data_IF_598266501672
#
_entry.id   IF_598266501672
#
_cell.length_a   1.000
_cell.length_b   1.000
_cell.length_c   1.000
_cell.angle_alpha   90.00
_cell.angle_beta   90.00
_cell.angle_gamma   90.00
#
_symmetry.space_group_name_H-M   'P 1'
#
loop_
_entity.id
_entity.type
_entity.pdbx_description
1 polymer ?
#
# COMPACT_ATOMS: atom_id res chain seq x y z
N UNK A 1 -72.62 36.41 10.01
CA UNK A 1 -71.93 35.15 10.75
C UNK A 1 -71.08 34.85 9.79
N UNK A 2 -70.39 34.51 10.28
CA UNK A 2 -68.55 34.16 10.21
C UNK A 2 -68.31 32.56 9.87
N UNK A 3 -67.81 32.35 8.73
CA UNK A 3 -67.29 31.49 8.68
C UNK A 3 -65.89 31.36 8.07
N UNK A 4 -65.07 31.71 8.73
CA UNK A 4 -63.65 31.42 7.71
C UNK A 4 -62.52 29.87 8.17
N UNK A 5 -62.11 29.40 7.76
CA UNK A 5 -61.38 28.26 6.93
C UNK A 5 -59.86 28.43 7.07
N UNK A 6 -59.89 28.08 8.31
CA UNK A 6 -58.49 27.69 8.57
C UNK A 6 -57.81 26.47 7.89
N UNK A 7 -56.90 26.51 6.69
CA UNK A 7 -56.49 24.75 6.68
C UNK A 7 -55.08 24.65 7.57
N UNK A 8 -54.79 24.20 8.08
CA UNK A 8 -53.62 23.69 9.02
C UNK A 8 -52.96 22.92 8.04
N UNK A 9 -51.68 23.39 7.03
CA UNK A 9 -50.66 22.57 6.79
C UNK A 9 -49.71 21.73 8.15
N UNK A 10 -50.18 21.01 8.56
CA UNK A 10 -49.46 20.30 9.22
C UNK A 10 -48.00 19.73 8.36
N UNK A 11 -46.69 20.26 8.69
CA UNK A 11 -45.58 19.87 8.29
C UNK A 11 -45.24 18.28 8.83
N UNK A 12 -45.37 17.42 8.30
CA UNK A 12 -44.96 15.66 9.34
C UNK A 12 -43.18 16.26 8.39
N UNK A 13 -42.40 16.24 9.69
CA UNK A 13 -41.36 16.03 9.72
C UNK A 13 -41.30 14.59 10.02
N UNK A 14 -40.48 14.30 9.26
CA UNK A 14 -40.00 12.18 9.27
C UNK A 14 -38.87 12.75 9.94
N UNK A 15 -38.60 12.37 10.89
CA UNK A 15 -37.29 11.99 11.71
C UNK A 15 -37.22 10.85 11.17
N UNK A 16 -36.11 10.96 10.26
CA UNK A 16 -35.15 9.59 9.70
C UNK A 16 -34.73 9.57 10.86
N UNK A 17 -34.62 8.73 11.85
CA UNK A 17 -34.03 7.56 12.95
C UNK A 17 -32.79 7.20 11.83
N UNK A 18 -31.73 8.10 11.40
CA UNK A 18 -30.87 7.08 10.86
C UNK A 18 -29.86 6.48 12.50
N UNK A 19 -29.55 4.77 12.02
CA UNK A 19 -28.71 4.30 13.23
C UNK A 19 -27.91 5.11 13.43
N UNK A 20 -27.27 5.07 14.49
CA UNK A 20 -26.08 5.98 15.23
C UNK A 20 -25.32 4.70 15.05
N UNK A 21 -24.63 4.66 13.88
CA UNK A 21 -23.25 3.94 13.38
C UNK A 21 -22.29 4.24 14.71
N UNK A 22 -22.39 3.42 15.55
CA UNK A 22 -20.82 3.37 16.99
C UNK A 22 -20.58 2.82 16.14
N UNK A 23 -18.86 3.49 16.66
CA UNK A 23 -17.91 3.28 16.08
C UNK A 23 -17.23 1.80 16.86
N UNK A 24 -17.06 0.81 15.57
CA UNK A 24 -16.62 -0.47 16.53
C UNK A 24 -15.51 -0.22 16.58
N UNK A 25 -14.85 -0.73 17.97
CA UNK A 25 -13.24 -0.95 18.28
C UNK A 25 -13.57 -1.89 18.98
N UNK A 26 -12.47 -2.65 18.90
CA UNK A 26 -11.73 -3.99 20.33
C UNK A 26 -12.41 -3.32 21.63
N UNK A 27 -12.99 -4.75 22.10
CA UNK A 27 -13.59 -4.20 23.35
C UNK A 27 -12.93 -3.92 24.68
N UNK A 28 -11.73 -4.05 24.58
CA UNK A 28 -10.66 -3.75 25.81
C UNK A 28 -9.61 -2.76 25.12
N UNK A 29 -10.13 -1.92 24.17
CA UNK A 29 -9.09 -0.96 23.38
C UNK A 29 -9.67 0.27 24.37
N UNK A 30 -8.30 0.96 24.82
CA UNK A 30 -8.20 2.05 25.51
C UNK A 30 -9.01 3.38 24.92
N UNK A 31 -9.47 4.31 25.64
CA UNK A 31 -9.79 5.91 24.93
C UNK A 31 -8.92 6.62 24.00
N UNK A 32 -9.46 6.93 23.02
CA UNK A 32 -9.11 8.05 21.84
C UNK A 32 -8.26 9.10 22.86
N UNK A 33 -7.21 9.50 22.95
CA UNK A 33 -6.86 10.40 23.33
C UNK A 33 -7.19 12.16 22.92
N UNK A 34 -7.51 12.71 23.72
CA UNK A 34 -7.88 14.38 22.88
C UNK A 34 -6.92 14.55 21.99
N UNK A 35 -7.42 15.09 21.29
CA UNK A 35 -6.73 15.46 19.68
C UNK A 35 -6.47 17.15 19.84
N UNK A 36 -4.92 17.26 19.45
CA UNK A 36 -4.56 18.93 19.70
C UNK A 36 -5.34 19.52 18.23
N UNK A 37 -5.34 20.54 17.80
CA UNK A 37 -6.00 20.97 16.56
C UNK A 37 -4.98 20.42 15.55
N UNK A 38 -5.37 19.96 14.58
CA UNK A 38 -4.76 19.28 13.63
C UNK A 38 -4.34 20.02 12.31
N UNK A 39 -3.04 20.06 11.94
CA UNK A 39 -2.88 20.99 10.78
C UNK A 39 -3.24 20.32 9.47
N UNK A 40 -4.11 21.11 8.17
CA UNK A 40 -4.35 20.41 7.59
C UNK A 40 -2.85 20.18 6.57
N UNK A 41 -3.28 18.99 5.84
CA UNK A 41 -2.50 18.42 5.00
C UNK A 41 -2.42 19.48 4.12
N UNK A 42 -0.98 19.20 3.36
CA UNK A 42 -0.71 20.02 2.27
C UNK A 42 -0.87 19.26 0.85
N UNK A 43 -1.27 19.73 -0.27
CA UNK A 43 -1.74 19.20 -1.43
C UNK A 43 -0.79 19.26 -2.19
N UNK A 44 0.03 18.67 -2.94
CA UNK A 44 0.98 18.89 -4.32
C UNK A 44 0.42 18.40 -5.56
N UNK A 45 0.70 18.79 -6.67
CA UNK A 45 0.20 18.06 -7.99
C UNK A 45 0.30 16.20 -8.46
N UNK A 46 1.35 15.72 -7.32
CA UNK A 46 1.27 14.34 -7.27
C UNK A 46 1.60 13.77 -5.80
N UNK A 47 0.35 12.93 -5.02
CA UNK A 47 0.17 12.90 -3.73
C UNK A 47 0.21 11.25 -3.05
N UNK A 48 1.01 11.08 -2.41
CA UNK A 48 1.27 9.62 -2.08
C UNK A 48 0.45 9.70 -0.03
N UNK A 49 -0.58 8.34 -0.41
CA UNK A 49 -0.67 7.74 1.32
C UNK A 49 -0.05 6.50 0.97
N UNK A 50 1.14 6.55 1.98
CA UNK A 50 2.09 5.36 2.37
C UNK A 50 1.94 4.59 3.17
N UNK A 51 1.61 3.10 3.70
CA UNK A 51 1.53 2.05 4.78
C UNK A 51 2.68 0.99 4.17
N UNK A 52 3.41 0.91 5.60
CA UNK A 52 4.92 -0.45 5.61
C UNK A 52 4.39 -1.15 7.10
N UNK A 53 5.18 -2.22 6.86
CA UNK A 53 5.72 -2.70 7.79
C UNK A 53 3.98 -2.74 9.11
N UNK A 54 2.75 -3.45 8.35
CA UNK A 54 1.79 -3.60 9.17
C UNK A 54 1.73 -4.61 10.27
N UNK A 55 2.30 -5.76 9.80
CA UNK A 55 2.59 -7.10 10.73
C UNK A 55 1.55 -7.64 11.18
N UNK A 56 0.79 -7.53 10.45
CA UNK A 56 -0.91 -8.26 10.73
C UNK A 56 -1.46 -7.05 11.66
N UNK A 57 -1.28 -5.37 11.77
CA UNK A 57 -1.73 -4.85 12.95
C UNK A 57 -3.21 -4.35 12.29
N UNK A 58 -4.32 -4.91 11.64
CA UNK A 58 -5.47 -4.61 11.09
C UNK A 58 -6.56 -4.41 12.02
N UNK A 59 -6.52 -4.17 13.58
CA UNK A 59 -7.90 -4.54 13.77
C UNK A 59 -7.22 -3.14 15.11
N UNK A 60 -6.19 -2.22 14.55
CA UNK A 60 -5.87 -0.73 15.56
C UNK A 60 -5.46 -1.44 17.17
N UNK A 61 -4.72 -0.80 17.78
CA UNK A 61 -3.94 -0.57 18.91
C UNK A 61 -4.92 -1.06 19.98
N UNK A 62 -5.03 -2.07 21.16
CA UNK A 62 -5.71 -1.77 22.19
C UNK A 62 -5.45 -0.98 23.12
N UNK A 63 -3.90 -0.94 23.82
CA UNK A 63 -3.25 -0.44 25.02
C UNK A 63 -3.03 0.78 24.36
N UNK A 64 -2.76 1.52 22.83
CA UNK A 64 -2.40 2.54 22.35
C UNK A 64 -3.35 3.33 21.87
N UNK A 65 -4.67 4.48 22.62
CA UNK A 65 -5.26 5.21 22.05
C UNK A 65 -5.01 5.95 20.78
N UNK A 66 -3.96 6.47 20.68
CA UNK A 66 -3.66 6.93 19.42
C UNK A 66 -3.21 6.44 18.27
N UNK A 67 -3.47 5.08 18.32
CA UNK A 67 -3.35 3.80 17.27
C UNK A 67 -5.08 3.42 16.98
N UNK A 68 -5.88 3.49 17.58
CA UNK A 68 -6.96 2.58 17.69
C UNK A 68 -7.73 2.56 16.14
N UNK A 69 -7.31 3.12 15.23
CA UNK A 69 -7.95 3.01 13.94
C UNK A 69 -7.66 1.54 13.52
N UNK A 70 -8.62 0.70 12.58
CA UNK A 70 -8.41 -0.78 11.97
C UNK A 70 -7.80 -0.18 10.39
N UNK A 71 -8.63 -1.12 9.83
CA UNK A 71 -8.10 -1.76 8.55
C UNK A 71 -9.67 -0.63 7.44
N UNK A 72 -10.61 -1.16 8.78
CA UNK A 72 -12.39 -0.67 8.21
C UNK A 72 -11.53 1.45 7.81
N UNK A 73 -11.08 1.64 9.43
CA UNK A 73 -10.95 2.75 9.05
C UNK A 73 -10.12 3.29 8.28
N UNK A 74 -9.10 2.97 7.91
CA UNK A 74 -8.11 3.09 6.61
C UNK A 74 -8.67 3.08 5.31
N UNK A 75 -9.70 1.76 5.25
CA UNK A 75 -9.79 2.36 3.93
C UNK A 75 -11.12 3.19 3.80
N UNK A 76 -11.97 3.45 5.00
CA UNK A 76 -12.93 4.47 4.61
C UNK A 76 -11.78 6.25 4.38
N UNK A 77 -10.87 5.83 5.21
CA UNK A 77 -9.83 7.33 5.02
C UNK A 77 -9.24 7.30 3.31
N UNK A 78 -8.61 6.41 2.60
CA UNK A 78 -7.92 6.53 1.22
C UNK A 78 -9.35 6.62 0.95
N UNK A 79 -10.45 5.97 0.37
CA UNK A 79 -11.49 6.58 -0.37
C UNK A 79 -12.00 7.82 -0.07
N UNK A 80 -12.45 8.12 0.74
CA UNK A 80 -12.37 9.45 1.17
C UNK A 80 -11.59 10.71 0.60
N UNK A 81 -10.33 10.33 1.24
CA UNK A 81 -8.89 10.80 0.28
C UNK A 81 -8.90 11.03 -1.29
N UNK A 82 -8.87 9.75 -1.85
CA UNK A 82 -9.13 9.88 -3.50
C UNK A 82 -10.66 10.63 -3.64
N UNK A 83 -11.52 10.86 -3.08
CA UNK A 83 -12.82 11.65 -3.21
C UNK A 83 -12.14 12.96 -3.23
N UNK A 84 -11.16 13.10 -2.25
CA UNK A 84 -11.24 14.38 -2.27
C UNK A 84 -9.68 15.05 -3.47
N UNK A 85 -8.79 14.33 -3.39
CA UNK A 85 -8.19 14.57 -4.48
C UNK A 85 -9.10 14.72 -5.85
N UNK A 86 -9.93 13.53 -6.21
CA UNK A 86 -10.52 14.07 -7.30
C UNK A 86 -11.32 15.55 -7.61
N UNK A 87 -12.20 15.83 -6.34
CA UNK A 87 -12.64 17.41 -6.05
C UNK A 87 -11.60 17.98 -6.62
N UNK A 88 -10.47 18.34 -6.03
CA UNK A 88 -9.55 19.22 -5.98
C UNK A 88 -8.34 18.64 -7.49
N UNK A 89 -8.64 17.54 -8.56
CA UNK A 89 -8.31 17.30 -9.77
C UNK A 89 -6.52 17.22 -9.12
N UNK A 90 -6.07 16.53 -8.33
CA UNK A 90 -5.29 16.01 -8.30
C UNK A 90 -4.97 14.74 -8.17
N UNK A 91 -4.02 13.82 -8.77
CA UNK A 91 -3.30 12.62 -8.35
C UNK A 91 -2.90 12.24 -7.10
N UNK A 92 -3.41 11.33 -6.85
CA UNK A 92 -3.28 10.26 -5.41
C UNK A 92 -2.99 8.93 -5.25
N UNK A 93 -1.93 8.37 -5.20
CA UNK A 93 -1.78 7.06 -5.39
C UNK A 93 -1.36 6.82 -4.07
N UNK A 94 -1.97 5.07 -3.61
CA UNK A 94 -1.70 4.08 -2.22
C UNK A 94 -1.01 3.50 -2.21
N UNK A 95 -0.20 3.19 -1.39
CA UNK A 95 1.37 3.09 -1.52
C UNK A 95 1.58 1.74 -0.48
N UNK A 96 1.78 1.07 -0.32
CA UNK A 96 2.42 -0.31 0.73
C UNK A 96 3.56 -0.73 0.39
N UNK A 97 4.76 -1.16 1.68
CA UNK A 97 5.77 -1.63 1.31
C UNK A 97 6.18 -2.72 1.89
N UNK A 98 5.37 -3.71 2.43
CA UNK A 98 5.39 -5.19 2.62
C UNK A 98 5.70 -5.01 4.26
N UNK A 99 5.77 -6.45 4.51
CA UNK A 99 5.61 -7.11 6.12
C UNK A 99 4.20 -6.79 6.50
N UNK A 100 3.54 -7.77 6.27
CA UNK A 100 2.21 -7.54 6.50
C UNK A 100 1.69 -8.59 6.81
N UNK A 101 2.90 -9.49 7.98
CA UNK A 101 2.21 -10.56 8.96
C UNK A 101 3.48 -10.78 10.07
N UNK A 102 3.70 -11.92 10.97
CA UNK A 102 4.68 -11.76 11.72
C UNK A 102 4.60 -11.15 12.68
N UNK A 103 3.97 -10.32 13.59
CA UNK A 103 3.64 -9.39 14.70
C UNK A 103 2.42 -9.35 15.32
N UNK A 104 1.04 -9.70 14.68
CA UNK A 104 0.17 -9.35 15.30
C UNK A 104 -1.03 -11.13 15.58
N UNK A 105 -1.49 -11.42 16.70
CA UNK A 105 -2.46 -12.94 16.25
C UNK A 105 -3.63 -12.82 15.39
N UNK A 106 -4.02 -11.81 14.49
CA UNK A 106 -5.12 -12.12 13.49
C UNK A 106 -4.41 -12.66 12.08
N UNK A 107 -3.09 -11.93 11.79
CA UNK A 107 -2.20 -12.73 10.70
C UNK A 107 -1.63 -13.99 11.24
N UNK A 108 -1.29 -14.37 12.26
CA UNK A 108 0.21 -15.06 12.47
C UNK A 108 -1.08 -16.36 13.11
N UNK A 109 -2.43 -16.63 13.26
CA UNK A 109 -2.75 -17.79 13.91
C UNK A 109 -3.41 -18.89 12.83
N UNK A 110 -2.91 -18.26 11.72
CA UNK A 110 -3.28 -19.17 10.41
C UNK A 110 -2.06 -19.67 9.95
N UNK A 111 -1.59 -21.22 9.03
CA UNK A 111 -0.62 -21.40 8.53
C UNK A 111 -1.40 -22.06 6.89
N UNK A 112 -0.95 -20.90 6.56
CA UNK A 112 0.10 -20.28 6.15
C UNK A 112 -0.33 -18.75 6.86
N UNK A 113 0.85 -17.52 7.38
CA UNK A 113 0.48 -16.79 7.79
C UNK A 113 -0.20 -15.67 6.96
N UNK A 114 -1.12 -15.24 7.09
CA UNK A 114 -2.18 -14.08 7.11
C UNK A 114 -3.07 -14.84 5.83
N UNK A 115 -3.08 -15.99 5.82
CA UNK A 115 -4.50 -16.40 5.19
C UNK A 115 -5.67 -15.50 5.01
N UNK A 116 -6.34 -15.25 6.52
CA UNK A 116 -7.28 -14.44 6.26
C UNK A 116 -7.28 -12.80 6.35
N UNK A 117 -6.20 -12.39 6.71
CA UNK A 117 -5.42 -10.96 6.65
C UNK A 117 -5.77 -10.90 4.97
N UNK A 118 -5.03 -11.50 4.37
CA UNK A 118 -3.95 -11.10 2.86
C UNK A 118 -5.40 -10.86 1.99
N UNK A 119 -7.00 -11.79 2.12
CA UNK A 119 -7.67 -11.25 2.11
C UNK A 119 -8.55 -9.70 1.87
N UNK A 120 -8.17 -9.58 3.67
CA UNK A 120 -9.09 -7.72 4.03
C UNK A 120 -7.93 -6.77 3.26
N UNK A 121 -6.80 -7.24 3.15
CA UNK A 121 -5.99 -6.13 2.84
C UNK A 121 -6.01 -5.79 1.23
N UNK A 122 -6.15 -6.47 0.23
CA UNK A 122 -6.94 -6.32 -1.27
C UNK A 122 -8.18 -5.97 -1.10
N UNK A 123 -9.17 -5.16 -0.29
CA UNK A 123 -9.56 -4.03 -0.16
C UNK A 123 -9.30 -2.92 -0.21
N UNK A 124 -8.05 -2.48 0.10
CA UNK A 124 -7.61 -1.41 0.15
C UNK A 124 -7.30 -1.04 -1.21
N UNK A 125 -7.58 0.08 -1.69
CA UNK A 125 -7.57 0.91 -2.96
C UNK A 125 -5.72 1.10 -3.38
N UNK A 126 -4.94 0.22 -3.20
CA UNK A 126 -3.41 0.22 -3.55
C UNK A 126 -3.14 0.38 -4.95
N UNK A 127 -2.75 1.61 -5.61
CA UNK A 127 -1.90 1.55 -6.71
C UNK A 127 -0.78 0.81 -7.03
N UNK A 128 0.11 0.90 -5.97
CA UNK A 128 1.44 0.33 -5.95
C UNK A 128 1.59 -0.53 -5.11
N UNK A 129 2.36 -1.69 -4.67
CA UNK A 129 2.75 -2.53 -3.15
C UNK A 129 4.01 -3.39 -3.76
N UNK A 130 4.77 -3.72 -2.95
CA UNK A 130 6.07 -4.23 -2.70
C UNK A 130 6.14 -5.59 -1.73
N UNK A 131 7.04 -6.50 -1.80
CA UNK A 131 7.05 -7.30 -1.18
C UNK A 131 8.44 -7.26 0.35
N UNK A 132 7.61 -7.64 1.38
CA UNK A 132 8.68 -7.48 2.49
C UNK A 132 9.28 -8.64 2.88
N UNK A 133 10.16 -8.97 3.74
CA UNK A 133 11.27 -9.79 4.39
C UNK A 133 10.65 -11.30 5.05
N UNK A 134 9.31 -10.91 5.53
CA UNK A 134 8.55 -11.54 6.18
C UNK A 134 7.73 -12.51 5.54
N UNK A 135 7.51 -12.27 4.24
CA UNK A 135 6.91 -12.91 3.22
C UNK A 135 7.48 -13.92 2.56
N UNK A 136 8.76 -14.18 2.93
CA UNK A 136 10.26 -14.71 2.41
C UNK A 136 10.82 -15.65 3.07
N UNK A 137 10.54 -15.28 4.37
CA UNK A 137 11.35 -16.59 5.41
C UNK A 137 10.76 -18.34 5.31
N UNK A 138 9.38 -18.22 5.16
CA UNK A 138 9.37 -19.48 4.91
C UNK A 138 8.30 -19.92 3.74
N UNK A 139 8.52 -20.95 3.18
CA UNK A 139 8.81 -21.26 1.78
C UNK A 139 6.66 -21.48 1.58
N UNK A 140 6.10 -21.88 2.50
CA UNK A 140 4.66 -21.81 2.33
C UNK A 140 4.08 -21.08 2.24
N UNK A 141 4.85 -19.63 2.90
CA UNK A 141 4.10 -18.51 2.75
C UNK A 141 4.59 -17.66 1.99
N UNK A 142 5.92 -17.75 1.16
CA UNK A 142 6.02 -17.45 -0.20
C UNK A 142 5.29 -17.65 -1.42
N UNK A 143 4.93 -19.14 -1.17
CA UNK A 143 3.63 -19.83 -2.35
C UNK A 143 2.67 -19.51 -2.52
N UNK A 144 1.97 -19.16 -1.23
CA UNK A 144 0.80 -18.47 -1.20
C UNK A 144 0.77 -17.33 -1.42
N UNK A 145 1.66 -16.45 -1.17
CA UNK A 145 1.77 -14.80 -1.59
C UNK A 145 1.56 -14.77 -3.01
N UNK A 146 2.59 -15.36 -3.47
CA UNK A 146 2.79 -14.93 -4.57
C UNK A 146 1.46 -15.66 -5.71
N UNK A 147 1.29 -17.27 -5.22
CA UNK A 147 -0.04 -17.97 -5.73
C UNK A 147 -1.59 -17.11 -5.37
N UNK A 148 -1.87 -16.44 -4.27
CA UNK A 148 -3.16 -15.89 -4.12
C UNK A 148 -3.13 -14.48 -3.63
N UNK A 149 -1.85 -13.92 -3.23
CA UNK A 149 -1.97 -12.59 -3.02
C UNK A 149 -1.17 -11.52 -3.88
N UNK A 150 -0.64 -11.87 -4.92
CA UNK A 150 0.45 -11.51 -6.05
C UNK A 150 -0.32 -10.89 -7.17
N UNK A 151 -1.59 -12.24 -7.28
CA UNK A 151 -2.30 -11.80 -8.81
C UNK A 151 -3.36 -11.13 -8.87
N UNK A 152 -3.68 -10.45 -7.70
CA UNK A 152 -4.60 -9.39 -7.41
C UNK A 152 -4.81 -8.35 -8.00
N UNK A 153 -3.22 -7.70 -7.96
CA UNK A 153 -2.40 -6.18 -7.97
C UNK A 153 -2.43 -6.30 -9.63
N UNK A 154 -2.73 -7.34 -10.76
CA UNK A 154 -2.55 -7.22 -11.84
C UNK A 154 -1.55 -6.36 -12.73
N UNK A 155 -0.21 -6.55 -12.29
CA UNK A 155 0.93 -5.98 -12.56
C UNK A 155 1.30 -4.50 -11.98
N UNK A 156 0.53 -4.43 -10.32
CA UNK A 156 0.91 -3.27 -9.81
C UNK A 156 1.95 -3.36 -8.18
N UNK A 157 1.74 -5.17 -8.49
CA UNK A 157 2.47 -5.59 -7.24
C UNK A 157 3.72 -6.04 -7.88
N UNK A 158 4.72 -5.21 -7.01
CA UNK A 158 6.69 -4.72 -7.87
C UNK A 158 7.71 -5.38 -7.08
N UNK A 159 8.39 -6.48 -7.67
CA UNK A 159 9.67 -6.83 -6.75
C UNK A 159 10.35 -7.37 -7.56
N UNK A 160 11.10 -6.10 -8.12
CA UNK A 160 12.43 -6.65 -9.23
C UNK A 160 13.28 -7.37 -8.99
N UNK A 161 14.07 -7.33 -7.60
CA UNK A 161 14.97 -8.07 -7.13
C UNK A 161 14.40 -9.62 -6.65
N UNK A 162 13.20 -10.33 -6.62
CA UNK A 162 12.63 -10.88 -6.20
C UNK A 162 12.51 -12.09 -7.42
N UNK A 163 12.81 -13.47 -6.87
CA UNK A 163 12.05 -14.63 -7.84
C UNK A 163 11.06 -15.59 -7.01
N UNK A 164 10.55 -15.90 -7.54
CA UNK A 164 9.66 -17.22 -7.18
C UNK A 164 10.41 -18.54 -7.69
N UNK A 165 11.01 -19.45 -6.93
CA UNK A 165 11.62 -21.00 -7.22
C UNK A 165 10.98 -21.85 -7.03
N UNK A 166 9.87 -22.36 -8.04
CA UNK A 166 9.21 -23.66 -7.75
C UNK A 166 10.19 -24.90 -7.79
N UNK A 167 10.19 -25.50 -6.44
CA UNK A 167 10.87 -26.79 -6.27
C UNK A 167 10.59 -27.83 -6.76
N UNK A 168 9.40 -27.95 -6.95
CA UNK A 168 8.83 -29.18 -7.93
C UNK A 168 9.77 -29.57 -9.20
N UNK A 169 9.40 -27.94 -9.82
CA UNK A 169 9.99 -27.77 -11.48
C UNK A 169 11.25 -27.27 -11.60
N UNK A 170 11.74 -26.76 -10.82
CA UNK A 170 13.14 -25.79 -10.37
C UNK A 170 13.35 -24.85 -11.45
N UNK A 171 12.12 -24.37 -11.73
CA UNK A 171 11.50 -23.20 -12.78
C UNK A 171 11.95 -21.77 -11.79
N UNK A 172 12.37 -20.57 -12.03
CA UNK A 172 12.46 -19.74 -11.66
C UNK A 172 11.94 -18.39 -12.53
N UNK A 173 11.08 -17.58 -11.55
CA UNK A 173 9.94 -16.83 -12.37
C UNK A 173 9.66 -15.36 -11.59
N UNK A 174 9.46 -14.59 -11.88
CA UNK A 174 9.62 -13.03 -11.67
C UNK A 174 8.26 -12.95 -10.76
N UNK A 175 8.27 -12.75 -9.38
CA UNK A 175 7.06 -12.49 -8.29
C UNK A 175 6.93 -11.20 -8.77
N UNK A 176 5.19 -10.82 -9.43
CA UNK A 176 5.04 -9.42 -9.78
C UNK A 176 5.24 -9.29 -10.89
N UNK A 177 5.76 -7.74 -10.74
CA UNK A 177 6.41 -6.98 -11.90
C UNK A 177 7.52 -6.66 -11.62
N UNK A 178 8.82 -6.38 -12.53
CA UNK A 178 10.10 -5.54 -12.12
C UNK A 178 9.21 -3.67 -11.97
N UNK A 179 8.38 -3.16 -12.67
CA UNK A 179 8.44 -2.20 -12.93
C UNK A 179 6.42 -2.05 -13.91
N UNK A 180 6.22 -0.55 -13.32
CA UNK A 180 5.19 -0.59 -14.07
C UNK A 180 4.93 0.72 -14.92
N UNK A 181 3.79 0.83 -15.66
CA UNK A 181 4.24 2.34 -16.22
C UNK A 181 2.53 2.66 -16.43
N UNK A 182 2.28 3.58 -15.80
CA UNK A 182 0.41 4.18 -16.11
C UNK A 182 0.13 5.46 -15.83
N UNK A 183 -0.64 5.92 -15.87
CA UNK A 183 -1.39 7.26 -15.76
C UNK A 183 -2.21 7.30 -14.53
N UNK A 184 -2.34 8.03 -13.49
CA UNK A 184 -3.02 8.88 -12.43
C UNK A 184 -4.65 8.98 -13.43
N UNK A 185 -5.53 9.33 -12.59
CA UNK A 185 -6.71 9.78 -12.67
C UNK A 185 -6.73 10.93 -13.52
N UNK A 186 -5.82 12.32 -13.00
CA UNK A 186 -5.88 13.59 -13.77
C UNK A 186 -4.09 13.15 -14.76
N UNK A 187 -3.67 12.25 -14.84
CA UNK A 187 -3.03 12.02 -16.19
C UNK A 187 -1.42 11.81 -15.56
N UNK A 188 -1.00 12.08 -14.18
CA UNK A 188 0.45 12.36 -13.91
C UNK A 188 1.23 11.00 -14.63
N UNK A 189 2.07 10.55 -15.56
CA UNK A 189 2.46 9.57 -15.76
C UNK A 189 3.37 9.13 -15.24
N UNK A 190 3.09 7.88 -14.13
CA UNK A 190 3.89 7.07 -13.28
C UNK A 190 4.64 5.92 -13.84
N UNK A 191 6.05 6.00 -13.59
CA UNK A 191 7.22 4.72 -13.93
C UNK A 191 7.66 4.52 -12.45
N UNK A 192 7.06 3.08 -11.83
CA UNK A 192 7.25 3.14 -10.55
C UNK A 192 7.94 1.43 -10.97
N UNK A 193 8.92 1.15 -9.97
CA UNK A 193 9.57 0.17 -9.58
C UNK A 193 9.66 -0.17 -8.09
N UNK A 194 9.77 -1.38 -7.94
CA UNK A 194 9.55 -2.26 -6.69
C UNK A 194 10.75 -2.82 -6.06
N UNK A 195 11.49 -2.66 -4.82
CA UNK A 195 12.69 -3.87 -4.77
C UNK A 195 12.41 -3.86 -3.49
N UNK A 196 13.37 -5.34 -2.88
CA UNK A 196 13.58 -5.51 -1.77
C UNK A 196 14.85 -5.20 -1.53
N UNK A 197 15.12 -5.18 0.17
CA UNK A 197 16.64 -4.66 0.32
C UNK A 197 17.35 -6.41 0.16
N UNK A 198 18.70 -6.10 -0.02
CA UNK A 198 19.64 -7.12 -0.05
C UNK A 198 19.69 -7.87 0.79
N UNK A 199 18.15 -9.03 1.21
CA UNK A 199 18.48 -9.61 2.24
C UNK A 199 18.34 -11.17 1.98
N UNK A 200 19.12 -12.00 2.70
CA UNK A 200 19.84 -13.20 2.64
C UNK A 200 19.31 -14.34 3.82
N UNK A 201 18.33 -13.98 4.02
CA UNK A 201 17.37 -14.88 5.05
C UNK A 201 16.34 -15.67 4.15
N UNK A 202 16.23 -15.48 2.77
CA UNK A 202 14.57 -15.73 2.52
C UNK A 202 15.12 -17.40 2.63
N UNK A 203 13.78 -18.31 2.52
CA UNK A 203 13.37 -19.36 2.23
C UNK A 203 13.87 -19.93 0.62
N UNK A 204 14.17 -21.60 0.71
CA UNK A 204 13.74 -22.22 -0.89
C UNK A 204 13.26 -21.65 -1.90
N UNK A 205 12.17 -21.25 -1.95
CA UNK A 205 10.82 -20.95 -2.46
C UNK A 205 11.29 -19.43 -3.41
N UNK A 206 12.26 -18.85 -2.64
CA UNK A 206 12.68 -17.56 -3.22
C UNK A 206 14.14 -17.49 -3.83
N UNK A 207 14.58 -16.61 -4.67
CA UNK A 207 15.96 -15.82 -4.52
C UNK A 207 16.03 -14.68 -4.52
N UNK A 208 16.68 -13.89 -4.05
CA UNK A 208 16.61 -12.57 -4.18
C UNK A 208 17.95 -11.99 -4.40
N UNK A 209 18.15 -11.56 -5.46
CA UNK A 209 19.40 -10.82 -6.27
C UNK A 209 19.63 -9.57 -5.68
N UNK A 210 20.97 -9.19 -5.18
CA UNK A 210 20.86 -7.76 -4.97
C UNK A 210 20.54 -6.65 -5.93
N UNK A 211 20.69 -5.64 -5.30
CA UNK A 211 19.66 -4.82 -6.02
C UNK A 211 20.65 -4.04 -7.17
N UNK A 212 21.88 -3.93 -6.82
CA UNK A 212 23.06 -3.42 -7.67
C UNK A 212 22.96 -4.09 -8.96
N UNK A 213 22.98 -5.45 -8.99
CA UNK A 213 23.24 -6.67 -10.02
C UNK A 213 21.98 -6.68 -10.94
N UNK A 214 20.60 -6.44 -10.25
CA UNK A 214 19.29 -6.26 -10.53
C UNK A 214 19.20 -5.06 -11.96
N UNK A 215 19.98 -3.49 -11.06
CA UNK A 215 19.69 -2.42 -11.70
C UNK A 215 20.95 -2.52 -12.77
N UNK A 216 21.94 -2.79 -12.64
CA UNK A 216 23.16 -3.77 -13.67
C UNK A 216 21.90 -4.57 -15.08
N UNK A 217 21.39 -4.99 -14.91
CA UNK A 217 20.71 -5.98 -16.49
C UNK A 217 20.09 -4.59 -17.38
N UNK A 218 19.78 -5.21 -18.34
CA UNK A 218 19.40 -4.73 -19.38
C UNK A 218 18.05 -4.42 -19.38
N UNK A 219 17.23 -4.53 -18.86
CA UNK A 219 15.90 -4.28 -18.38
C UNK A 219 15.70 -3.51 -17.80
N UNK A 220 16.53 -2.77 -16.78
CA UNK A 220 16.31 -1.40 -16.06
C UNK A 220 16.26 -0.23 -16.87
N UNK A 221 17.76 -0.36 -17.41
CA UNK A 221 17.88 0.95 -18.66
C UNK A 221 16.79 0.84 -19.86
N UNK A 222 16.41 -0.67 -20.33
CA UNK A 222 15.62 -0.19 -21.29
C UNK A 222 14.52 0.30 -20.73
N UNK A 223 13.51 0.19 -19.53
CA UNK A 223 12.57 0.07 -19.00
C UNK A 223 12.75 2.19 -19.04
N UNK A 224 13.60 2.91 -18.64
CA UNK A 224 13.75 4.05 -18.00
C UNK A 224 13.86 5.19 -19.63
N UNK A 225 14.07 4.06 -20.75
CA UNK A 225 14.29 4.77 -22.14
C UNK A 225 12.88 4.67 -22.82
N UNK A 226 12.26 3.54 -22.41
CA UNK A 226 10.60 3.23 -23.06
C UNK A 226 9.58 4.16 -22.82
N UNK A 227 9.63 4.68 -21.70
CA UNK A 227 8.98 5.76 -20.90
C UNK A 227 9.37 7.12 -20.93
N UNK A 228 8.50 8.13 -20.94
CA UNK A 228 8.39 9.51 -20.58
C UNK A 228 7.30 9.59 -19.23
N UNK A 229 8.20 9.60 -18.08
CA UNK A 229 7.10 9.89 -16.84
C UNK A 229 7.12 11.06 -16.72
N UNK A 230 6.11 11.73 -16.17
CA UNK A 230 5.99 13.11 -15.03
C UNK A 230 6.47 12.64 -14.14
N UNK A 231 6.82 11.37 -13.38
CA UNK A 231 7.55 11.37 -12.02
C UNK A 231 8.09 9.77 -11.85
N UNK A 232 8.67 9.56 -11.38
CA UNK A 232 9.68 7.92 -10.94
C UNK A 232 9.54 7.63 -9.98
N UNK A 233 8.56 6.71 -9.43
CA UNK A 233 8.21 6.07 -7.65
C UNK A 233 9.13 4.83 -7.59
N UNK A 234 9.81 4.73 -6.68
CA UNK A 234 10.48 4.07 -6.38
C UNK A 234 10.38 3.10 -4.67
N UNK A 235 9.63 2.38 -5.07
CA UNK A 235 9.15 1.70 -3.26
C UNK A 235 9.60 0.54 -3.60
N UNK A 236 10.02 0.60 -1.97
CA UNK A 236 10.90 -0.66 -1.71
C UNK A 236 10.99 -1.19 0.08
N UNK A 237 10.49 -2.49 -0.03
CA UNK A 237 10.76 -2.81 1.58
C UNK A 237 12.41 -2.89 2.14
N UNK A 238 12.90 -1.27 1.58
CA UNK A 238 14.28 -1.08 2.21
C UNK A 238 14.43 -0.28 3.18
N UNK A 239 15.19 0.51 4.08
CA UNK A 239 15.46 1.36 4.92
C UNK A 239 15.49 2.82 3.93
N UNK A 240 14.97 3.81 4.39
CA UNK A 240 15.29 5.08 3.30
C UNK A 240 16.96 5.52 3.34
N UNK A 241 17.32 5.17 4.04
CA UNK A 241 18.88 5.47 4.28
C UNK A 241 19.80 4.73 3.85
N UNK A 242 19.93 3.36 3.57
CA UNK A 242 20.04 2.09 2.99
C UNK A 242 20.59 2.68 1.84
N UNK A 243 22.18 1.74 0.75
CA UNK A 243 22.54 2.12 -0.08
C UNK A 243 21.93 2.02 -1.43
N UNK A 244 21.01 0.46 -1.04
CA UNK A 244 20.24 -0.04 -2.30
C UNK A 244 19.74 0.90 -2.91
N UNK A 245 18.88 2.01 -2.37
CA UNK A 245 18.43 3.08 -2.39
C UNK A 245 19.65 4.62 -3.33
N UNK A 246 20.20 4.53 -2.90
CA UNK A 246 21.37 5.37 -3.66
C UNK A 246 21.44 5.07 -4.91
N UNK A 247 22.15 2.98 -4.52
CA UNK A 247 22.37 2.90 -6.01
C UNK A 247 21.11 3.04 -7.33
N UNK A 248 19.91 2.69 -6.69
CA UNK A 248 18.67 2.82 -7.88
C UNK A 248 18.42 4.42 -8.07
N UNK A 249 19.06 5.25 -7.45
CA UNK A 249 18.72 6.72 -7.15
C UNK A 249 19.38 7.13 -8.42
N UNK A 250 21.12 6.59 -8.61
CA UNK A 250 22.09 7.18 -8.95
C UNK A 250 22.16 6.41 -10.69
N UNK A 251 21.39 5.19 -10.34
CA UNK A 251 20.96 4.51 -11.52
C UNK A 251 20.13 5.54 -12.78
N UNK A 252 18.58 5.96 -11.97
CA UNK A 252 18.20 6.80 -12.45
C UNK A 252 18.54 7.76 -13.10
N UNK A 253 18.65 8.78 -12.16
CA UNK A 253 19.43 9.81 -12.57
C UNK A 253 20.12 10.50 -13.69
N UNK A 254 21.19 8.94 -13.88
CA UNK A 254 21.55 8.81 -15.01
C UNK A 254 21.17 8.88 -16.37
N UNK A 255 20.10 8.76 -16.30
CA UNK A 255 18.98 8.44 -17.22
C UNK A 255 18.04 9.28 -17.31
N UNK A 256 17.68 10.06 -16.38
CA UNK A 256 16.69 11.16 -15.99
C UNK A 256 17.16 12.25 -14.86
N UNK A 257 17.76 13.18 -15.17
CA UNK A 257 18.29 13.98 -14.32
C UNK A 257 17.86 14.77 -13.43
N UNK A 258 16.46 15.38 -14.37
CA UNK A 258 15.83 16.03 -13.39
C UNK A 258 14.17 15.50 -13.45
N UNK A 259 13.52 14.92 -13.41
CA UNK A 259 12.22 14.13 -13.44
C UNK A 259 12.19 14.19 -11.77
N UNK A 260 11.14 14.25 -10.69
CA UNK A 260 11.05 14.15 -9.63
C UNK A 260 10.79 12.56 -9.48
N UNK A 261 11.46 12.12 -8.26
CA UNK A 261 11.65 11.14 -7.85
C UNK A 261 11.16 10.96 -6.35
N UNK A 262 10.31 10.09 -6.30
CA UNK A 262 9.78 9.68 -5.08
C UNK A 262 9.96 8.56 -4.22
N UNK A 263 10.52 8.28 -3.16
CA UNK A 263 11.22 7.14 -2.45
C UNK A 263 10.16 6.90 -1.45
N UNK A 264 9.62 5.42 -1.29
CA UNK A 264 9.03 5.14 -0.35
C UNK A 264 9.29 3.85 0.17
N UNK A 265 9.72 4.17 1.40
CA UNK A 265 10.84 2.86 2.13
C UNK A 265 9.90 1.92 3.29
N UNK A 266 10.84 1.07 3.95
CA UNK A 266 10.00 0.67 4.96
C UNK A 266 11.18 -0.30 5.63
N UNK A 267 10.83 -1.49 6.19
CA UNK A 267 12.18 -2.33 6.86
C UNK A 267 12.45 -1.70 8.55
N UNK A 268 12.70 -0.19 8.32
CA UNK A 268 13.64 -0.17 9.81
C UNK A 268 12.51 1.23 10.67
#
# INVERSE_FOLDING_TARGET
MLYSTLITAGLLFIQANGHSINKRQQKDAVNTPDLPELKPLVWGDVNFIHSTDTHGWLEGHVLQGSYNGDLGDFYSFTVRMKQKAKKLKKDLFIVDTGDTHDGDGLSDVTDPRGEVTQPLITNIPYDILTIGNHELYVDNITTDTVRHFVPHWNGRYLAANVYFKDLQTNKTTQIGNKYTYFKGEFGTRVLAYGFLFNFAGNGNNSVVNYVEDEIAKPWFNQSLKAHTPDIITIIGHIGIRYDEFKAILKAVRAHHPTIPIAVLGGHT
#
